data_IF_061204040102
#
_entry.id   IF_061204040102
#
_cell.length_a   1.000
_cell.length_b   1.000
_cell.length_c   1.000
_cell.angle_alpha   90.00
_cell.angle_beta   90.00
_cell.angle_gamma   90.00
#
_symmetry.space_group_name_H-M   'P 1'
#
loop_
_entity.id
_entity.type
_entity.pdbx_description
1 polymer ?
#
# COMPACT_ATOMS: atom_id res chain seq x y z
N UNK A 1 2.32 -0.19 4.47
CA UNK A 1 1.14 1.14 4.60
C UNK A 1 0.71 1.50 6.17
N UNK A 2 0.27 2.31 6.07
CA UNK A 2 0.03 3.10 7.71
C UNK A 2 -1.52 2.92 7.05
N UNK A 3 -2.52 3.01 7.95
CA UNK A 3 -4.09 2.74 8.34
C UNK A 3 -4.51 2.77 9.74
N UNK A 4 -5.28 3.17 10.13
CA UNK A 4 -5.77 3.19 11.39
C UNK A 4 -5.63 1.99 12.33
N UNK A 5 -5.09 0.97 11.58
CA UNK A 5 -5.25 -0.29 12.31
C UNK A 5 -3.56 -0.40 11.94
N UNK A 6 -2.59 0.27 12.37
CA UNK A 6 -1.23 0.35 12.25
C UNK A 6 -0.46 -0.62 11.91
N UNK A 7 -0.74 -1.33 10.78
CA UNK A 7 -0.13 -3.04 10.54
C UNK A 7 1.13 -2.24 9.50
N UNK A 8 2.39 -2.96 10.22
CA UNK A 8 3.33 -2.44 9.40
C UNK A 8 3.81 -3.97 8.55
N UNK A 9 2.66 -4.72 8.30
CA UNK A 9 3.10 -6.11 7.23
C UNK A 9 2.99 -6.37 5.97
N UNK A 10 3.59 -6.75 5.39
CA UNK A 10 3.71 -6.46 3.56
C UNK A 10 2.74 -7.54 3.36
N UNK A 11 1.48 -6.73 1.88
CA UNK A 11 0.68 -7.53 1.74
C UNK A 11 1.37 -8.10 0.26
N UNK A 12 0.99 -9.65 -0.05
CA UNK A 12 1.33 -10.57 -1.01
C UNK A 12 0.77 -10.06 -2.40
N UNK A 13 -0.70 -9.31 -2.17
CA UNK A 13 -1.67 -9.03 -3.50
C UNK A 13 -2.45 -8.00 -3.33
N UNK A 14 -2.94 -7.55 -4.34
CA UNK A 14 -4.13 -7.15 -3.67
C UNK A 14 -5.26 -6.82 -4.96
N UNK A 15 -6.64 -6.65 -4.93
CA UNK A 15 -7.73 -6.17 -5.92
C UNK A 15 -8.18 -4.75 -5.33
N UNK A 16 -8.96 -4.52 -6.75
CA UNK A 16 -9.73 -3.48 -6.70
C UNK A 16 -11.20 -3.17 -6.71
N UNK A 17 -12.34 -2.78 -5.96
CA UNK A 17 -13.43 -2.45 -6.65
C UNK A 17 -14.07 -1.14 -6.08
N UNK A 18 -14.74 -0.61 -7.30
CA UNK A 18 -14.28 1.04 -6.85
C UNK A 18 -13.74 1.34 -6.16
N UNK A 19 -14.20 2.29 -5.40
CA UNK A 19 -13.35 2.69 -3.91
C UNK A 19 -12.86 1.98 -3.00
N UNK A 20 -13.15 0.61 -3.02
CA UNK A 20 -12.11 -0.17 -2.26
C UNK A 20 -11.13 -1.04 -2.79
N UNK A 21 -10.08 -1.38 -1.96
CA UNK A 21 -9.07 -2.08 -1.83
C UNK A 21 -8.90 -3.30 -1.08
N UNK A 22 -8.94 -4.50 -1.82
CA UNK A 22 -8.77 -5.50 -1.02
C UNK A 22 -7.33 -6.50 -1.11
N UNK A 23 -6.96 -6.40 -0.04
CA UNK A 23 -5.11 -6.90 0.53
C UNK A 23 -5.32 -8.34 1.11
N UNK A 24 -4.48 -9.13 0.21
CA UNK A 24 -4.04 -10.23 0.75
C UNK A 24 -2.94 -10.47 1.56
N UNK A 25 -2.81 -10.40 3.04
CA UNK A 25 -1.67 -10.48 3.38
C UNK A 25 -0.49 -12.12 3.39
N UNK A 26 0.60 -12.08 3.44
CA UNK A 26 1.60 -12.91 2.94
C UNK A 26 1.32 -14.17 4.44
N UNK A 27 1.51 -13.50 5.64
CA UNK A 27 0.75 -14.61 6.81
C UNK A 27 -0.83 -13.86 7.70
N UNK A 28 -1.44 -14.51 7.96
CA UNK A 28 -2.80 -14.46 8.64
C UNK A 28 -2.23 -13.35 10.27
N UNK A 29 -3.28 -13.10 10.46
CA UNK A 29 -2.93 -12.30 11.70
C UNK A 29 -3.17 -13.24 13.10
N UNK A 30 -3.47 -12.44 14.57
CA UNK A 30 -3.43 -13.16 15.52
C UNK A 30 -5.12 -13.87 15.28
N UNK A 31 -6.15 -13.67 14.64
CA UNK A 31 -7.15 -13.97 14.50
C UNK A 31 -7.33 -15.21 13.27
N UNK A 32 -6.15 -15.05 12.70
CA UNK A 32 -5.93 -16.19 10.88
C UNK A 32 -6.51 -15.49 9.92
N UNK A 33 -7.04 -13.94 10.10
CA UNK A 33 -7.59 -13.58 8.84
C UNK A 33 -6.44 -13.27 8.06
N UNK A 34 -6.67 -13.65 6.47
CA UNK A 34 -5.64 -13.53 5.20
C UNK A 34 -5.68 -11.97 4.68
N UNK A 35 -7.19 -12.02 4.36
CA UNK A 35 -7.79 -10.70 3.43
C UNK A 35 -8.20 -9.30 4.40
N UNK A 36 -8.02 -7.89 4.04
CA UNK A 36 -8.16 -6.57 4.33
C UNK A 36 -9.05 -6.15 3.47
N UNK A 37 -10.28 -5.88 4.06
CA UNK A 37 -10.82 -5.00 2.50
C UNK A 37 -11.39 -3.39 3.18
N UNK A 38 -10.66 -2.34 2.80
CA UNK A 38 -10.76 -1.47 3.19
C UNK A 38 -11.06 -0.28 1.91
N UNK A 39 -11.25 0.78 1.92
CA UNK A 39 -11.86 2.04 1.41
C UNK A 39 -10.49 2.48 1.09
N UNK A 40 -10.08 3.60 -0.14
CA UNK A 40 -8.84 3.83 -0.17
C UNK A 40 -9.08 5.15 0.65
N UNK A 41 -9.83 6.21 1.25
CA UNK A 41 -10.29 7.16 1.90
C UNK A 41 -9.48 6.88 3.45
N UNK A 42 -9.37 5.28 3.80
CA UNK A 42 -8.42 5.00 4.77
C UNK A 42 -7.16 5.13 4.92
N UNK A 43 -6.65 4.81 3.78
CA UNK A 43 -4.91 4.66 3.52
C UNK A 43 -4.34 6.04 3.47
N UNK A 44 -3.66 6.18 4.94
CA UNK A 44 -3.45 7.49 5.09
C UNK A 44 -1.64 7.75 4.46
N UNK A 45 -0.83 6.59 4.51
CA UNK A 45 0.71 6.24 4.02
C UNK A 45 0.55 5.20 3.15
N UNK A 46 1.42 5.08 2.03
CA UNK A 46 2.14 4.27 1.41
C UNK A 46 3.57 4.48 1.64
N UNK A 47 4.16 3.72 2.07
CA UNK A 47 5.56 3.48 2.41
C UNK A 47 6.43 2.84 0.89
N UNK A 48 7.03 2.61 0.09
CA UNK A 48 8.20 2.00 -0.39
C UNK A 48 9.18 1.60 0.07
N UNK A 49 9.18 0.17 0.02
CA UNK A 49 10.82 -0.27 0.60
C UNK A 49 11.85 -0.59 -0.14
N UNK A 50 11.60 -0.58 -1.72
CA UNK A 50 12.19 -0.76 -2.81
C UNK A 50 12.92 0.86 -3.44
N UNK A 51 14.25 0.80 -3.41
CA UNK A 51 14.24 2.13 -3.79
C UNK A 51 13.40 2.22 -5.71
N UNK A 52 13.10 3.96 -5.18
CA UNK A 52 12.28 4.28 -6.32
C UNK A 52 13.43 5.29 -7.15
N UNK A 53 13.27 5.19 -8.36
CA UNK A 53 13.85 5.76 -9.49
C UNK A 53 12.80 7.16 -9.76
N UNK A 54 13.50 8.50 -10.22
CA UNK A 54 13.05 9.53 -10.72
C UNK A 54 11.92 9.13 -12.11
N UNK A 55 12.18 8.51 -12.72
CA UNK A 55 11.12 8.39 -14.20
C UNK A 55 10.28 7.54 -13.68
N UNK A 56 10.24 6.53 -12.96
CA UNK A 56 9.23 5.93 -12.20
C UNK A 56 8.42 6.32 -11.79
N UNK A 57 8.70 7.30 -10.66
CA UNK A 57 7.93 8.33 -9.91
C UNK A 57 6.75 9.57 -10.83
N UNK A 58 7.78 9.92 -11.87
CA UNK A 58 7.03 10.97 -12.61
C UNK A 58 5.79 10.61 -14.00
N UNK A 59 5.98 8.97 -14.24
CA UNK A 59 5.75 8.34 -15.06
C UNK A 59 4.24 8.35 -14.36
N UNK A 60 3.98 8.34 -12.62
CA UNK A 60 2.98 8.20 -12.19
C UNK A 60 2.46 9.21 -11.14
N UNK A 61 3.23 10.62 -12.12
CA UNK A 61 2.71 11.27 -11.80
C UNK A 61 2.84 12.37 -11.07
N UNK A 62 3.88 12.13 -10.21
CA UNK A 62 4.49 12.93 -9.16
C UNK A 62 5.59 13.89 -9.59
N UNK A 63 5.49 15.47 -9.30
CA UNK A 63 6.62 16.12 -9.87
C UNK A 63 7.43 16.70 -8.82
N UNK A 64 8.14 16.92 -9.73
CA UNK A 64 9.65 17.87 -8.43
C UNK A 64 11.27 16.97 -8.88
N UNK A 65 12.30 17.08 -7.93
CA UNK A 65 13.35 16.09 -8.29
C UNK A 65 13.84 15.81 -6.98
N UNK A 66 14.52 14.40 -7.30
CA UNK A 66 14.90 13.50 -6.19
C UNK A 66 16.48 14.59 -5.53
N UNK A 67 16.55 14.62 -4.56
CA UNK A 67 18.12 14.23 -4.44
C UNK A 67 18.98 13.78 -4.57
N UNK A 68 19.70 14.18 -5.68
CA UNK A 68 21.06 13.23 -6.15
C UNK A 68 21.77 12.72 -5.37
#
# INVERSE_FOLDING_TARGET
MVNTLNEAMPFKAFMLAGDMLLLERTNPDTLGARYLLLPFCEVSLVKFIDPMNQQTLEKAGFRGKLSQ
#
